data_IF_181448299076
#
_entry.id   IF_181448299076
#
_cell.length_a   1.000
_cell.length_b   1.000
_cell.length_c   1.000
_cell.angle_alpha   90.00
_cell.angle_beta   90.00
_cell.angle_gamma   90.00
#
_symmetry.space_group_name_H-M   'P 1'
#
loop_
_entity.id
_entity.type
_entity.pdbx_description
1 polymer ?
#
# COMPACT_ATOMS: atom_id res chain seq x y z
N UNK A 1 -7.39 6.96 17.52
CA UNK A 1 -8.41 8.29 17.49
C UNK A 1 -9.60 7.96 18.54
N UNK A 2 -9.58 9.03 19.40
CA UNK A 2 -10.70 9.05 20.48
C UNK A 2 -12.15 9.42 19.48
N UNK A 3 -13.31 8.13 20.21
CA UNK A 3 -14.34 7.97 19.40
C UNK A 3 -15.16 9.57 19.54
N UNK A 4 -14.83 10.59 20.99
CA UNK A 4 -15.71 11.65 20.90
C UNK A 4 -15.54 12.01 19.72
N UNK A 5 -14.62 12.46 19.09
CA UNK A 5 -14.42 13.86 17.96
C UNK A 5 -14.80 13.04 16.66
N UNK A 6 -15.11 11.83 16.99
CA UNK A 6 -15.31 11.78 15.10
C UNK A 6 -16.51 11.68 15.05
N UNK A 7 -17.63 11.69 15.90
CA UNK A 7 -18.83 11.69 15.68
C UNK A 7 -20.06 13.12 15.64
N UNK A 8 -19.98 13.90 16.40
CA UNK A 8 -20.22 15.49 15.84
C UNK A 8 -20.40 15.89 14.37
N UNK A 9 -19.04 15.06 13.90
CA UNK A 9 -18.22 15.17 12.31
C UNK A 9 -19.41 14.11 11.60
N UNK A 10 -19.55 13.48 11.54
CA UNK A 10 -19.92 12.43 11.16
C UNK A 10 -21.57 12.88 11.26
N UNK A 11 -22.22 13.31 12.46
CA UNK A 11 -23.91 13.69 12.05
C UNK A 11 -23.57 15.60 11.54
N UNK A 12 -22.83 15.89 11.94
CA UNK A 12 -22.66 17.36 11.03
C UNK A 12 -22.71 17.36 9.58
N UNK A 13 -22.01 16.48 8.75
CA UNK A 13 -21.89 15.81 7.91
C UNK A 13 -22.78 15.88 7.14
N UNK A 14 -23.45 14.48 7.64
CA UNK A 14 -24.93 13.90 7.21
C UNK A 14 -26.02 14.81 6.76
N UNK A 15 -26.09 15.71 8.19
CA UNK A 15 -27.48 16.69 7.97
C UNK A 15 -27.08 18.12 7.07
N UNK A 16 -25.81 18.25 6.64
CA UNK A 16 -25.68 19.30 6.10
C UNK A 16 -25.14 18.80 4.40
N UNK A 17 -24.96 17.50 4.06
CA UNK A 17 -24.48 17.25 2.81
C UNK A 17 -25.30 16.57 1.94
N UNK A 18 -25.60 16.78 0.75
CA UNK A 18 -26.45 16.07 -0.15
C UNK A 18 -26.50 14.98 -0.11
N UNK A 19 -24.75 14.13 -0.41
CA UNK A 19 -24.29 13.20 -1.15
C UNK A 19 -24.23 12.41 0.59
N UNK A 20 -24.07 10.71 0.46
CA UNK A 20 -23.90 10.28 1.14
C UNK A 20 -22.45 10.09 1.78
N UNK A 21 -22.84 10.23 3.12
CA UNK A 21 -21.87 9.85 4.35
C UNK A 21 -20.85 8.51 4.66
N UNK A 22 -19.94 8.25 4.25
CA UNK A 22 -19.48 6.97 4.12
C UNK A 22 -18.41 7.21 5.48
N UNK A 23 -18.06 6.33 6.23
CA UNK A 23 -16.75 5.74 7.27
C UNK A 23 -16.10 4.93 6.78
N UNK A 24 -14.81 4.62 7.38
CA UNK A 24 -13.54 3.68 7.31
C UNK A 24 -13.05 3.35 8.91
N UNK A 25 -13.27 1.78 9.11
CA UNK A 25 -12.55 1.81 10.39
C UNK A 25 -11.83 0.78 10.48
N UNK A 26 -11.12 0.84 11.43
CA UNK A 26 -10.10 -0.60 11.54
C UNK A 26 -10.58 -1.37 13.19
N UNK A 27 -10.33 -2.81 12.91
CA UNK A 27 -10.72 -3.53 14.67
C UNK A 27 -10.18 -2.77 16.02
N UNK A 28 -10.79 -2.59 16.70
CA UNK A 28 -9.91 -2.41 18.02
C UNK A 28 -9.38 -3.63 18.88
N UNK A 29 -8.80 -3.84 19.69
CA UNK A 29 -8.29 -4.55 20.86
C UNK A 29 -9.60 -5.07 20.90
N UNK A 30 -10.95 -4.92 21.56
CA UNK A 30 -11.78 -5.75 21.45
C UNK A 30 -12.71 -5.93 20.68
N UNK A 31 -13.51 -7.35 20.04
CA UNK A 31 -14.54 -6.63 18.77
C UNK A 31 -15.70 -6.18 19.56
N UNK A 32 -16.15 -5.86 20.78
CA UNK A 32 -17.58 -5.51 21.15
C UNK A 32 -17.17 -3.70 20.97
N UNK A 33 -15.76 -3.61 21.39
CA UNK A 33 -15.94 -1.93 21.04
C UNK A 33 -16.10 -1.54 20.20
N UNK A 34 -15.78 -2.32 18.80
CA UNK A 34 -15.44 -2.69 17.34
C UNK A 34 -17.40 -2.03 16.86
N UNK A 35 -17.85 -3.07 17.79
CA UNK A 35 -19.40 -3.37 17.08
C UNK A 35 -19.68 -1.89 17.83
N UNK A 36 -19.48 -1.51 19.11
CA UNK A 36 -20.49 -0.53 19.62
C UNK A 36 -19.69 0.61 19.12
N UNK A 37 -18.16 0.76 18.32
CA UNK A 37 -18.16 2.39 17.67
C UNK A 37 -19.22 2.02 16.12
N UNK A 38 -19.16 1.13 15.59
CA UNK A 38 -19.53 0.78 14.17
C UNK A 38 -21.16 1.50 14.30
N UNK A 39 -21.88 0.96 15.32
CA UNK A 39 -23.60 1.48 15.73
C UNK A 39 -23.46 2.64 16.44
N UNK A 40 -22.69 3.50 16.69
CA UNK A 40 -22.66 4.60 16.98
C UNK A 40 -22.10 5.58 15.74
N UNK A 41 -21.14 5.61 15.03
CA UNK A 41 -21.21 6.06 13.84
C UNK A 41 -22.42 5.94 12.72
N UNK A 42 -23.24 4.61 12.67
CA UNK A 42 -24.55 4.31 12.15
C UNK A 42 -25.55 5.15 12.81
N UNK A 43 -25.73 5.45 13.89
CA UNK A 43 -26.70 6.63 14.08
C UNK A 43 -26.32 7.59 13.91
N UNK A 44 -24.77 8.30 14.16
CA UNK A 44 -24.54 9.44 14.07
C UNK A 44 -24.85 9.91 12.19
N UNK A 45 -25.45 9.25 11.33
CA UNK A 45 -25.62 9.31 9.95
C UNK A 45 -24.77 8.39 8.76
N UNK A 46 -23.53 8.32 9.58
CA UNK A 46 -22.82 6.76 8.61
C UNK A 46 -23.86 6.40 7.65
N UNK A 47 -23.99 6.20 6.93
CA UNK A 47 -24.44 5.50 5.22
C UNK A 47 -24.07 3.98 4.56
N UNK A 48 -23.13 4.17 5.07
CA UNK A 48 -22.13 2.96 4.13
C UNK A 48 -20.64 2.54 5.33
N UNK A 49 -20.32 1.35 5.81
CA UNK A 49 -19.19 1.48 6.92
C UNK A 49 -18.55 0.57 6.35
N UNK A 50 -17.05 1.10 5.64
CA UNK A 50 -16.00 0.13 5.17
C UNK A 50 -14.85 -0.33 6.55
N UNK A 51 -14.86 -2.28 6.93
CA UNK A 51 -14.41 -2.37 8.38
C UNK A 51 -12.76 -2.77 7.50
N UNK A 52 -11.88 -2.53 7.88
CA UNK A 52 -11.01 -3.23 7.67
C UNK A 52 -10.95 -4.09 8.86
N UNK A 53 -10.38 -5.80 8.62
CA UNK A 53 -10.34 -6.76 9.39
C UNK A 53 -9.09 -6.84 9.94
N UNK A 54 -8.76 -5.55 9.92
CA UNK A 54 -7.28 -5.75 10.93
C UNK A 54 -6.88 -4.76 12.40
N UNK A 55 -6.22 -4.39 13.16
CA UNK A 55 -6.56 -3.62 14.19
C UNK A 55 -5.25 -2.59 13.68
N UNK A 56 -5.07 -1.45 14.38
CA UNK A 56 -4.06 -0.34 13.60
C UNK A 56 -2.57 -1.09 14.60
N UNK A 57 -2.90 -1.61 15.23
CA UNK A 57 -1.46 -2.09 16.00
C UNK A 57 -0.68 -3.43 14.97
N UNK A 58 -1.42 -3.87 14.07
CA UNK A 58 -1.06 -5.28 13.49
C UNK A 58 0.14 -4.56 12.74
N UNK A 59 -0.10 -2.88 12.05
CA UNK A 59 0.30 -2.66 11.06
C UNK A 59 -0.01 -3.15 9.32
N UNK A 60 -1.45 -4.03 9.18
CA UNK A 60 -1.47 -4.45 8.22
C UNK A 60 -0.97 -5.84 7.87
N UNK A 61 0.05 -6.31 9.16
CA UNK A 61 0.53 -8.20 9.03
C UNK A 61 -0.78 -8.98 9.60
N UNK A 62 -0.64 -10.35 9.07
CA UNK A 62 -1.15 -11.29 9.50
C UNK A 62 -2.45 -11.18 8.72
N UNK A 63 -3.46 -12.08 9.18
CA UNK A 63 -4.54 -12.27 8.29
C UNK A 63 -5.67 -11.42 8.47
N UNK A 64 -6.55 -10.94 7.61
CA UNK A 64 -7.59 -9.82 8.15
C UNK A 64 -8.62 -10.93 8.75
N UNK A 65 -9.20 -10.70 10.13
CA UNK A 65 -10.15 -11.37 10.55
C UNK A 65 -11.68 -11.13 9.98
N UNK A 66 -11.73 -11.88 8.61
CA UNK A 66 -13.20 -11.57 8.03
C UNK A 66 -14.57 -12.39 9.18
N UNK A 67 -13.81 -12.76 10.63
CA UNK A 67 -15.31 -13.47 11.38
C UNK A 67 -15.52 -12.26 12.10
N UNK A 68 -14.40 -11.21 12.60
CA UNK A 68 -14.49 -9.93 12.91
C UNK A 68 -15.76 -8.52 12.16
N UNK A 69 -15.74 -8.93 10.94
CA UNK A 69 -16.15 -8.04 10.15
C UNK A 69 -17.63 -8.44 9.59
N UNK A 70 -18.05 -10.14 9.58
CA UNK A 70 -18.91 -10.77 9.82
C UNK A 70 -20.09 -10.34 10.78
N UNK A 71 -19.59 -10.38 12.31
CA UNK A 71 -19.99 -10.17 13.43
C UNK A 71 -20.05 -8.31 13.30
N UNK A 72 -19.60 -7.27 12.56
CA UNK A 72 -20.05 -6.43 12.44
C UNK A 72 -21.18 -5.92 11.67
N UNK A 73 -21.05 -7.01 10.49
CA UNK A 73 -22.18 -6.72 9.40
C UNK A 73 -23.56 -7.23 9.99
N UNK A 74 -23.51 -8.18 10.36
CA UNK A 74 -24.81 -9.35 11.35
C UNK A 74 -24.98 -7.88 12.61
N UNK A 75 -24.30 -7.34 13.10
CA UNK A 75 -24.80 -5.69 14.22
C UNK A 75 -25.36 -4.37 13.00
N UNK A 76 -25.62 -4.37 12.15
CA UNK A 76 -25.74 -2.97 11.71
C UNK A 76 -26.91 -3.53 10.62
N UNK A 77 -27.66 -2.29 10.04
CA UNK A 77 -28.54 -2.11 9.23
C UNK A 77 -28.21 -1.72 7.98
N UNK A 78 -27.11 -0.39 7.94
CA UNK A 78 -26.44 0.23 6.95
C UNK A 78 -25.32 -1.30 6.03
N UNK A 79 -25.34 -1.01 4.85
CA UNK A 79 -24.18 -1.03 3.84
C UNK A 79 -22.67 -1.23 4.62
N UNK A 80 -22.26 -2.55 4.49
CA UNK A 80 -20.60 -2.64 5.20
C UNK A 80 -19.99 -3.45 4.43
N UNK A 81 -18.40 -2.54 3.91
CA UNK A 81 -17.43 -3.08 2.88
C UNK A 81 -16.69 -3.73 3.68
N UNK A 82 -15.80 -4.84 3.10
CA UNK A 82 -14.86 -5.85 3.69
C UNK A 82 -13.93 -5.10 3.11
N UNK A 83 -12.78 -4.88 3.97
CA UNK A 83 -11.37 -4.58 3.41
C UNK A 83 -10.46 -5.49 4.21
N UNK A 84 -9.20 -5.50 3.58
CA UNK A 84 -8.26 -6.50 4.03
C UNK A 84 -7.99 -7.98 3.51
N UNK A 85 -7.52 -8.92 3.13
CA UNK A 85 -7.29 -10.42 3.06
C UNK A 85 -7.45 -10.52 1.69
N UNK A 86 -8.02 -9.65 0.93
CA UNK A 86 -8.13 -10.06 -0.74
C UNK A 86 -6.91 -9.70 -1.51
N UNK A 87 -6.26 -10.51 -2.37
CA UNK A 87 -5.10 -10.23 -3.19
C UNK A 87 -5.30 -10.72 -4.44
N UNK A 88 -6.27 -11.72 -4.90
CA UNK A 88 -6.99 -12.02 -6.43
C UNK A 88 -8.12 -11.95 -6.28
N UNK A 89 -8.66 -11.61 -8.00
CA UNK A 89 -10.09 -11.61 -7.90
C UNK A 89 -10.69 -12.88 -6.98
N UNK A 90 -10.44 -13.91 -7.10
CA UNK A 90 -10.81 -15.11 -6.68
C UNK A 90 -11.47 -15.01 -5.27
N UNK A 91 -10.38 -14.30 -4.86
CA UNK A 91 -10.63 -13.92 -3.22
C UNK A 91 -11.93 -12.91 -3.11
N UNK A 92 -12.62 -12.54 -3.85
CA UNK A 92 -13.73 -11.52 -4.06
C UNK A 92 -14.74 -12.51 -3.38
N UNK A 93 -14.94 -12.97 -4.30
CA UNK A 93 -16.10 -14.31 -3.55
C UNK A 93 -16.04 -15.01 -1.96
N UNK A 94 -14.89 -15.63 -1.68
CA UNK A 94 -14.66 -16.10 -0.84
C UNK A 94 -14.80 -14.90 0.62
N UNK A 95 -14.06 -13.93 0.54
CA UNK A 95 -14.31 -13.00 1.31
C UNK A 95 -15.41 -12.21 1.51
N UNK A 96 -16.89 -12.04 0.53
CA UNK A 96 -18.05 -11.60 0.81
C UNK A 96 -19.04 -13.02 1.27
N UNK A 97 -18.41 -14.41 0.94
CA UNK A 97 -19.19 -15.33 1.36
C UNK A 97 -18.98 -15.55 2.58
N UNK A 98 -17.31 -15.37 3.36
CA UNK A 98 -17.44 -15.09 5.00
C UNK A 98 -17.88 -14.23 5.09
N UNK A 99 -17.44 -12.72 5.10
CA UNK A 99 -17.74 -12.02 6.01
C UNK A 99 -19.26 -11.34 5.72
N UNK A 100 -20.01 -11.79 5.11
CA UNK A 100 -21.59 -11.98 4.63
C UNK A 100 -21.56 -10.14 4.00
N UNK A 101 -20.57 -9.26 3.80
CA UNK A 101 -20.46 -8.12 3.58
C UNK A 101 -21.33 -7.74 2.09
N UNK A 102 -21.67 -6.21 2.19
CA UNK A 102 -22.51 -6.00 0.89
C UNK A 102 -21.38 -5.98 -0.42
N UNK A 103 -20.32 -5.38 -0.33
CA UNK A 103 -19.27 -5.81 -1.36
C UNK A 103 -17.72 -5.48 -0.67
N UNK A 104 -16.68 -5.72 -1.21
CA UNK A 104 -15.34 -5.45 -0.86
C UNK A 104 -14.34 -4.27 -1.73
N UNK A 105 -13.51 -4.07 -0.28
CA UNK A 105 -12.67 -3.26 -1.02
C UNK A 105 -11.41 -3.25 -0.93
N UNK A 106 -10.85 -2.84 -2.42
CA UNK A 106 -9.31 -3.25 -2.64
C UNK A 106 -8.59 -2.54 -2.55
N UNK A 107 -7.41 -2.59 -2.05
CA UNK A 107 -6.01 -1.06 -1.73
C UNK A 107 -4.78 -1.95 -2.45
N UNK A 108 -3.95 -2.67 -1.55
CA UNK A 108 -2.58 -2.81 -2.26
C UNK A 108 -2.80 -3.59 -3.60
N UNK A 109 -3.15 -4.55 -3.76
CA UNK A 109 -3.34 -5.43 -4.96
C UNK A 109 -3.45 -4.70 -6.67
N UNK A 110 -4.34 -3.69 -5.99
CA UNK A 110 -4.79 -2.69 -7.24
C UNK A 110 -3.70 -1.64 -7.37
N UNK A 111 -2.58 -1.42 -6.57
CA UNK A 111 -1.21 -0.48 -6.78
C UNK A 111 -0.59 -1.23 -7.54
N UNK A 112 -0.20 -2.94 -7.44
CA UNK A 112 0.25 -3.32 -8.39
C UNK A 112 -0.32 -3.90 -9.53
N UNK A 113 -1.85 -3.89 -9.96
CA UNK A 113 -2.09 -4.00 -10.98
C UNK A 113 -3.86 -3.05 -10.91
N UNK A 114 -3.62 -2.85 -11.48
CA UNK A 114 -4.85 -1.42 -11.44
C UNK A 114 -6.08 -2.18 -12.86
N UNK A 115 -5.47 -3.30 -13.28
CA UNK A 115 -6.71 -3.85 -14.06
C UNK A 115 -6.83 -5.09 -13.12
N UNK A 116 -6.52 -4.91 -11.82
CA UNK A 116 -7.34 -5.90 -10.94
C UNK A 116 -9.51 -5.82 -11.25
N UNK A 117 -9.75 -5.10 -11.33
CA UNK A 117 -11.27 -5.26 -11.45
C UNK A 117 -11.76 -5.56 -12.82
N UNK A 118 -10.87 -5.44 -14.03
CA UNK A 118 -11.51 -5.67 -15.46
C UNK A 118 -11.53 -7.10 -15.87
N UNK A 119 -10.74 -8.26 -14.89
CA UNK A 119 -11.19 -9.84 -15.04
C UNK A 119 -10.26 -10.15 -16.49
N UNK A 120 -9.47 -9.25 -16.98
CA UNK A 120 -8.58 -9.74 -17.96
C UNK A 120 -7.45 -10.45 -17.17
N UNK A 121 -6.50 -10.89 -18.92
CA UNK A 121 -5.14 -10.97 -18.27
C UNK A 121 -4.62 -10.25 -17.40
N UNK A 122 -3.57 -10.71 -16.90
CA UNK A 122 -2.41 -9.96 -15.82
C UNK A 122 -1.40 -8.74 -16.89
N UNK A 123 -1.59 -7.55 -16.77
CA UNK A 123 -1.13 -6.94 -18.12
C UNK A 123 0.79 -6.85 -17.16
N UNK A 124 1.30 -6.49 -17.82
CA UNK A 124 2.87 -6.28 -17.73
C UNK A 124 2.73 -4.90 -17.29
N UNK A 125 4.10 -4.64 -15.91
CA UNK A 125 3.91 -3.63 -14.63
C UNK A 125 4.48 -2.67 -15.95
N UNK A 126 5.40 -2.74 -17.04
CA UNK A 126 5.46 -1.74 -17.57
C UNK A 126 4.57 -1.05 -18.76
N UNK A 127 3.77 -1.97 -19.26
CA UNK A 127 2.59 -1.72 -20.01
C UNK A 127 1.99 -1.00 -18.88
N UNK A 128 1.15 -1.67 -18.07
CA UNK A 128 0.52 -0.56 -16.65
C UNK A 128 1.20 0.92 -17.05
N UNK A 129 2.53 0.80 -16.22
CA UNK A 129 3.32 2.22 -16.41
C UNK A 129 3.03 3.04 -17.45
N UNK A 130 3.47 2.95 -18.61
CA UNK A 130 3.15 3.10 -19.71
C UNK A 130 1.59 4.08 -19.91
N UNK A 131 0.53 2.92 -19.60
CA UNK A 131 -0.82 3.50 -19.97
C UNK A 131 -0.69 4.96 -18.49
N UNK A 132 -0.19 4.27 -17.26
CA UNK A 132 -0.48 4.97 -16.04
C UNK A 132 0.06 7.08 -16.27
N UNK A 133 1.55 6.93 -17.11
CA UNK A 133 2.29 7.89 -17.66
C UNK A 133 1.51 9.03 -18.52
N UNK A 134 0.84 8.24 -19.58
CA UNK A 134 -0.58 8.92 -20.18
C UNK A 134 -1.23 10.11 -19.43
N UNK A 135 -1.72 9.51 -18.41
CA UNK A 135 -2.77 10.15 -17.42
C UNK A 135 -2.21 11.02 -16.66
N UNK A 136 -0.68 10.76 -16.39
CA UNK A 136 0.07 11.92 -15.86
C UNK A 136 0.25 13.08 -16.43
N UNK A 137 0.48 13.21 -18.03
CA UNK A 137 0.86 13.83 -19.00
C UNK A 137 -0.85 14.78 -19.18
N UNK A 138 -2.03 14.37 -19.20
CA UNK A 138 -3.27 14.91 -19.01
C UNK A 138 -3.73 15.29 -17.51
N UNK A 139 -2.80 14.74 -16.67
CA UNK A 139 -3.51 15.45 -15.05
C UNK A 139 -2.05 15.34 -14.01
N UNK A 140 -1.45 16.41 -14.37
CA UNK A 140 -0.07 16.53 -13.26
C UNK A 140 -0.33 15.69 -12.38
N UNK A 141 0.27 15.20 -11.78
CA UNK A 141 0.52 14.82 -10.26
C UNK A 141 2.02 14.82 -9.85
N UNK A 142 2.09 15.03 -9.08
CA UNK A 142 3.58 15.00 -7.45
C UNK A 142 4.64 14.00 -8.09
N UNK A 143 6.11 14.79 -8.08
CA UNK A 143 6.77 13.50 -8.46
C UNK A 143 7.26 12.05 -7.60
N UNK A 144 6.69 12.32 -6.42
CA UNK A 144 6.94 11.62 -5.16
C UNK A 144 5.79 10.68 -5.37
N UNK A 145 4.88 10.72 -5.75
CA UNK A 145 3.11 10.07 -6.51
C UNK A 145 3.72 9.17 -7.50
N UNK A 146 4.40 10.07 -8.51
CA UNK A 146 4.33 9.16 -9.87
C UNK A 146 5.64 7.59 -8.94
N UNK A 147 6.80 8.18 -8.79
CA UNK A 147 7.75 7.60 -8.05
C UNK A 147 7.10 6.35 -7.33
N UNK A 148 6.18 6.17 -6.48
CA UNK A 148 5.38 5.57 -5.25
C UNK A 148 4.47 4.48 -6.40
N UNK A 149 4.21 5.44 -7.40
CA UNK A 149 2.95 3.97 -8.05
C UNK A 149 4.16 3.84 -8.94
N UNK A 150 5.13 3.89 -10.12
CA UNK A 150 6.27 3.21 -10.47
C UNK A 150 6.44 2.30 -9.93
N UNK A 151 6.85 2.04 -8.18
CA UNK A 151 7.72 1.26 -7.80
C UNK A 151 6.19 -0.17 -7.60
N UNK A 152 5.37 0.91 -7.26
CA UNK A 152 3.87 -0.91 -6.83
C UNK A 152 3.57 -1.27 -8.38
N UNK A 153 3.69 -0.74 -9.62
CA UNK A 153 3.23 -1.46 -10.69
C UNK A 153 4.40 -2.04 -11.33
N UNK A 154 5.99 -1.46 -11.09
CA UNK A 154 7.31 -2.79 -11.76
C UNK A 154 7.03 -3.64 -10.38
N UNK A 155 6.62 -3.63 -9.26
CA UNK A 155 6.88 -4.45 -8.04
C UNK A 155 6.58 -6.18 -8.56
N UNK A 156 6.17 -6.49 -8.81
CA UNK A 156 5.95 -8.03 -9.21
C UNK A 156 7.17 -8.65 -10.70
N UNK A 157 7.68 -7.73 -11.08
CA UNK A 157 9.00 -7.77 -11.96
C UNK A 157 10.31 -7.81 -11.91
N UNK A 158 10.73 -6.98 -10.57
CA UNK A 158 11.91 -6.82 -10.37
C UNK A 158 12.90 -8.15 -10.16
N UNK A 159 12.62 -9.20 -9.43
CA UNK A 159 13.21 -10.29 -9.76
C UNK A 159 15.01 -10.15 -9.13
N UNK A 160 15.68 -10.64 -10.50
CA UNK A 160 17.18 -10.42 -10.18
C UNK A 160 17.60 -8.66 -10.14
N UNK A 161 16.96 -7.85 -11.34
CA UNK A 161 16.99 -6.90 -11.69
C UNK A 161 17.30 -5.80 -10.24
N UNK A 162 17.61 -5.86 -8.99
CA UNK A 162 17.61 -4.85 -7.72
C UNK A 162 18.17 -4.10 -8.26
N UNK A 163 19.21 -3.69 -9.32
CA UNK A 163 19.92 -2.38 -9.18
C UNK A 163 19.18 -1.38 -10.25
N UNK A 164 18.17 -1.51 -10.88
CA UNK A 164 16.72 -1.18 -11.57
C UNK A 164 16.21 -0.19 -10.79
N UNK A 165 15.90 -1.46 -9.56
CA UNK A 165 15.16 -0.40 -8.29
C UNK A 165 15.46 0.49 -7.91
N UNK A 166 16.73 -0.39 -7.31
CA UNK A 166 18.01 0.84 -6.41
C UNK A 166 17.90 2.30 -7.38
N UNK A 167 18.26 2.34 -8.78
CA UNK A 167 18.48 3.50 -9.56
C UNK A 167 17.09 4.50 -8.95
N UNK A 168 15.80 3.50 -9.17
CA UNK A 168 14.68 4.35 -9.32
C UNK A 168 14.13 4.95 -7.51
N UNK A 169 15.15 4.24 -6.49
CA UNK A 169 14.86 4.61 -5.22
C UNK A 169 15.93 5.69 -4.90
N UNK A 170 16.88 5.76 -5.60
CA UNK A 170 18.29 6.79 -5.46
C UNK A 170 17.34 8.06 -5.91
N UNK A 171 16.27 8.11 -6.54
CA UNK A 171 15.92 9.42 -7.88
C UNK A 171 15.73 10.17 -6.30
N UNK A 172 15.80 11.40 -7.11
CA UNK A 172 15.95 13.06 -5.87
C UNK A 172 14.76 13.43 -6.79
N UNK A 173 13.70 13.63 -5.49
CA UNK A 173 12.33 14.72 -5.60
C UNK A 173 12.62 15.68 -6.66
N UNK A 174 13.21 16.64 -6.70
CA UNK A 174 13.97 17.66 -6.92
C UNK A 174 14.13 17.94 -8.83
N UNK A 175 14.46 16.47 -9.39
CA UNK A 175 14.15 16.57 -11.04
C UNK A 175 13.21 16.63 -11.24
N UNK A 176 12.66 17.28 -12.94
CA UNK A 176 11.07 17.47 -13.24
C UNK A 176 10.96 16.71 -14.41
N UNK A 177 11.63 15.74 -14.61
CA UNK A 177 11.86 14.51 -15.33
C UNK A 177 11.47 13.16 -15.02
N UNK A 178 10.75 13.37 -13.68
CA UNK A 178 10.90 11.86 -13.21
C UNK A 178 9.84 10.74 -14.41
N UNK A 179 8.53 11.35 -14.76
CA UNK A 179 8.05 10.46 -15.58
C UNK A 179 9.28 9.84 -17.33
N UNK A 180 10.34 10.40 -17.34
CA UNK A 180 10.93 9.80 -18.55
C UNK A 180 12.12 9.32 -17.85
N UNK A 181 12.11 9.67 -16.56
CA UNK A 181 13.22 8.32 -15.65
C UNK A 181 12.38 7.23 -15.40
N UNK A 182 11.44 6.76 -15.10
CA UNK A 182 10.67 5.99 -14.63
C UNK A 182 10.79 5.26 -15.78
N UNK A 183 10.26 5.98 -17.56
CA UNK A 183 9.76 5.14 -18.13
C UNK A 183 11.13 4.67 -18.91
N UNK A 184 12.41 5.03 -18.81
CA UNK A 184 13.60 4.70 -19.04
C UNK A 184 13.83 3.56 -18.50
N UNK A 185 14.05 3.36 -17.17
CA UNK A 185 14.05 2.20 -16.11
C UNK A 185 12.95 0.87 -16.17
N UNK A 186 11.82 1.60 -16.72
CA UNK A 186 10.64 0.77 -16.72
C UNK A 186 10.99 -0.45 -18.13
N UNK A 187 11.46 0.43 -19.16
CA UNK A 187 12.12 0.06 -20.35
C UNK A 187 13.06 -0.79 -20.73
N UNK A 188 13.85 -0.45 -20.10
CA UNK A 188 15.39 -1.42 -19.67
C UNK A 188 14.64 -2.45 -18.71
N UNK A 189 14.01 -2.64 -18.40
CA UNK A 189 13.41 -3.95 -17.00
C UNK A 189 12.70 -4.76 -17.82
N UNK A 190 12.11 -3.93 -18.42
CA UNK A 190 11.48 -4.83 -19.91
C UNK A 190 12.46 -5.54 -21.04
N UNK A 191 13.53 -4.96 -21.50
CA UNK A 191 14.21 -5.48 -22.68
C UNK A 191 15.18 -6.77 -21.40
N UNK A 192 15.71 -6.06 -20.42
CA UNK A 192 16.50 -7.44 -19.17
C UNK A 192 15.59 -8.64 -19.55
N UNK A 193 14.24 -8.61 -19.38
CA UNK A 193 13.80 -9.76 -18.79
C UNK A 193 13.11 -10.68 -20.56
N UNK A 194 12.67 -9.67 -21.04
CA UNK A 194 12.85 -10.70 -22.39
C UNK A 194 13.57 -11.31 -23.50
N UNK A 195 15.16 -10.03 -22.73
CA UNK A 195 16.10 -11.19 -23.50
C UNK A 195 17.18 -11.83 -22.36
N UNK A 196 17.04 -12.11 -21.68
CA UNK A 196 17.40 -12.70 -20.32
C UNK A 196 18.10 -12.52 -19.85
N UNK A 197 19.20 -11.33 -19.56
CA UNK A 197 20.04 -10.29 -19.34
C UNK A 197 19.93 -10.11 -17.73
N UNK A 198 20.93 -10.83 -17.09
CA UNK A 198 21.03 -10.71 -15.91
C UNK A 198 22.23 -10.21 -15.47
N UNK A 199 21.97 -9.45 -14.23
CA UNK A 199 23.05 -8.06 -14.06
C UNK A 199 23.18 -8.52 -12.71
N UNK A 200 24.67 -9.64 -12.73
CA UNK A 200 25.41 -9.70 -11.04
C UNK A 200 26.16 -8.62 -10.73
N UNK A 201 25.28 -7.83 -9.50
CA UNK A 201 26.11 -6.95 -8.70
C UNK A 201 27.17 -7.50 -8.10
N UNK A 202 28.36 -7.33 -8.37
CA UNK A 202 29.38 -8.06 -7.82
C UNK A 202 29.59 -6.81 -6.42
N UNK A 203 29.68 -7.04 -5.42
CA UNK A 203 29.74 -6.06 -4.19
C UNK A 203 31.22 -5.51 -4.57
N UNK A 204 31.09 -4.14 -4.17
CA UNK A 204 32.14 -3.14 -4.37
C UNK A 204 33.55 -3.92 -4.17
N UNK A 205 34.63 -4.45 -4.86
CA UNK A 205 35.60 -4.93 -4.34
C UNK A 205 36.32 -4.15 -3.00
N UNK A 206 36.86 -4.13 -1.98
CA UNK A 206 36.61 -3.12 -1.24
C UNK A 206 38.37 -2.78 -1.77
N UNK A 207 38.97 -1.96 -2.38
CA UNK A 207 40.36 -1.80 -2.41
C UNK A 207 41.02 -1.77 -1.29
N UNK A 208 41.23 -2.64 -0.48
CA UNK A 208 42.21 -2.66 0.23
C UNK A 208 43.90 -1.91 -0.37
N UNK A 209 43.78 -0.59 0.19
CA UNK A 209 45.07 0.05 -0.39
C UNK A 209 45.87 -0.28 1.01
N UNK A 210 46.90 -1.25 0.33
CA UNK A 210 48.16 -1.32 1.40
C UNK A 210 48.91 -0.26 1.32
N UNK A 211 48.77 0.45 2.55
CA UNK A 211 49.66 1.52 2.69
C UNK A 211 49.99 2.27 4.12
N UNK A 212 51.32 1.65 4.54
CA UNK A 212 52.27 1.94 5.34
C UNK A 212 51.25 2.84 6.83
N UNK A 213 52.06 1.91 7.70
CA UNK A 213 51.10 1.74 9.58
C UNK A 213 52.20 3.01 9.82
N UNK A 214 51.51 3.14 11.37
CA UNK A 214 52.44 4.01 12.02
C UNK A 214 52.05 2.88 13.81
N UNK A 215 52.91 2.64 14.48
CA UNK A 215 52.72 2.54 15.65
C UNK A 215 51.96 2.08 16.50
N UNK A 216 51.98 1.12 17.25
CA UNK A 216 51.69 0.39 18.46
C UNK A 216 51.81 1.54 19.76
N UNK A 217 50.74 1.96 20.22
CA UNK A 217 51.30 3.04 21.54
C UNK A 217 49.84 2.85 21.97
N UNK A 218 49.24 1.91 22.90
CA UNK A 218 48.40 2.02 24.04
C UNK A 218 49.00 2.47 25.08
N UNK A 219 48.35 3.16 26.24
CA UNK A 219 47.82 2.41 27.61
C UNK A 219 46.19 2.41 27.70
N UNK A 220 46.10 1.47 28.24
CA UNK A 220 45.34 1.16 29.33
C UNK A 220 44.12 2.23 29.56
N UNK A 221 42.92 1.63 30.59
CA UNK A 221 41.33 2.58 31.17
C UNK A 221 42.09 2.97 31.95
N UNK A 222 40.99 3.82 32.62
CA UNK A 222 40.10 3.47 33.67
C UNK A 222 38.86 4.62 34.01
N UNK A 223 38.02 4.75 34.50
CA UNK A 223 37.43 5.34 35.19
C UNK A 223 36.12 6.23 34.83
N UNK A 224 34.93 6.37 35.07
CA UNK A 224 33.73 7.23 35.34
C UNK A 224 33.39 8.16 34.67
N UNK A 225 32.32 7.99 34.21
CA UNK A 225 30.62 8.37 34.89
C UNK A 225 29.60 7.98 33.51
#
# INVERSE_FOLDING_TARGET
>A
MRPRLALPSVSTLHKNLSIPVCCKIRLLPKLEDTIKLALVLQNAGCQVLAVHGRTRESNSRGPADWAAIRQIKEALSIPVVANGGVDELEDVERCLNETKADAVMVAYPALLNPRFFGGGEKADGVELLHEYLSYVERYPAQSKTIKSHARKLLKPMWGKHKDLREQLEAWDERDQAIASVVLRIAQELKYRIDNGIEVDLKPPEAELEEGDGYALFGPQADDDY
#
